data_IF_622396736610
#
_entry.id   IF_622396736610
#
_cell.length_a   1.000
_cell.length_b   1.000
_cell.length_c   1.000
_cell.angle_alpha   90.00
_cell.angle_beta   90.00
_cell.angle_gamma   90.00
#
_symmetry.space_group_name_H-M   'P 1'
#
loop_
_entity.id
_entity.type
_entity.pdbx_description
1 polymer ?
#
# COMPACT_ATOMS: atom_id res chain seq x y z
N UNK A 1 35.82 16.08 47.15
CA UNK A 1 35.36 16.56 46.01
C UNK A 1 35.55 15.87 44.68
N UNK A 2 36.69 15.50 44.17
CA UNK A 2 36.78 14.82 42.53
C UNK A 2 36.78 13.27 42.03
N UNK A 3 36.03 12.49 43.45
CA UNK A 3 35.23 11.44 42.47
C UNK A 3 33.92 11.49 42.08
N UNK A 4 33.51 12.55 42.96
CA UNK A 4 31.78 12.51 42.32
C UNK A 4 31.69 13.12 41.49
N UNK A 5 32.17 14.13 40.72
CA UNK A 5 31.96 14.88 39.49
C UNK A 5 32.62 14.02 38.14
N UNK A 6 32.99 12.44 38.57
CA UNK A 6 33.85 11.67 37.56
C UNK A 6 31.90 10.55 37.33
N UNK A 7 31.80 10.22 38.35
CA UNK A 7 30.34 9.65 38.36
C UNK A 7 29.16 10.05 37.48
N UNK A 8 29.31 11.32 37.64
CA UNK A 8 27.98 12.12 37.44
C UNK A 8 28.14 12.68 35.74
N UNK A 9 29.27 12.95 35.15
CA UNK A 9 30.11 12.65 34.17
C UNK A 9 29.75 11.23 32.80
N UNK A 10 29.85 10.06 33.36
CA UNK A 10 29.45 8.94 33.18
C UNK A 10 28.15 8.95 33.05
N UNK A 11 27.27 8.91 33.71
CA UNK A 11 25.52 9.01 33.76
C UNK A 11 25.05 9.85 32.64
N UNK A 12 25.72 10.86 32.28
CA UNK A 12 25.32 11.59 31.19
C UNK A 12 25.65 11.29 29.61
N UNK A 13 26.71 10.20 29.68
CA UNK A 13 27.14 9.45 28.65
C UNK A 13 25.89 8.24 28.00
N UNK A 14 25.51 7.62 29.17
CA UNK A 14 24.47 6.94 28.83
C UNK A 14 23.27 7.56 28.32
N UNK A 15 22.43 8.63 28.66
CA UNK A 15 21.40 8.89 28.15
C UNK A 15 21.72 9.63 26.51
N UNK A 16 22.60 9.57 26.15
CA UNK A 16 22.68 9.81 24.98
C UNK A 16 22.61 8.67 23.92
N UNK A 17 22.65 7.64 24.49
CA UNK A 17 22.57 6.48 23.61
C UNK A 17 21.14 5.39 23.58
N UNK A 18 20.43 5.94 23.95
CA UNK A 18 18.86 5.67 23.58
C UNK A 18 18.23 6.29 22.39
N UNK A 19 19.06 6.11 21.27
CA UNK A 19 17.99 5.64 19.76
C UNK A 19 17.89 4.19 19.84
N UNK A 20 17.11 3.50 20.03
CA UNK A 20 16.66 2.31 19.51
C UNK A 20 15.50 2.58 17.70
N UNK A 21 16.67 2.59 16.69
CA UNK A 21 16.72 2.37 15.91
C UNK A 21 16.92 1.26 15.29
N UNK A 22 16.58 0.31 15.24
CA UNK A 22 16.95 -1.77 14.87
C UNK A 22 15.61 -1.55 14.04
N UNK A 23 15.75 -0.66 13.38
CA UNK A 23 14.94 -1.25 11.51
C UNK A 23 15.63 -1.69 10.89
N UNK A 24 15.97 -3.01 10.72
CA UNK A 24 17.42 -3.23 9.46
C UNK A 24 16.96 -2.87 8.33
N UNK A 25 15.54 -3.14 7.93
CA UNK A 25 14.90 -3.59 6.44
C UNK A 25 13.69 -2.62 6.04
N UNK A 26 13.56 -1.78 5.20
CA UNK A 26 12.37 -1.06 4.65
C UNK A 26 11.35 -2.40 4.43
N UNK A 27 9.94 -1.66 4.20
CA UNK A 27 9.22 -2.58 3.29
C UNK A 27 9.35 -2.65 2.41
N UNK A 28 8.98 -3.66 1.95
CA UNK A 28 9.27 -4.30 0.52
C UNK A 28 8.50 -3.36 -0.68
N UNK A 29 7.26 -3.27 -0.42
CA UNK A 29 6.69 -2.24 -1.41
C UNK A 29 7.34 -0.62 -1.27
N UNK A 30 8.28 -0.48 -0.67
CA UNK A 30 9.34 0.49 -1.00
C UNK A 30 10.39 0.52 -1.74
N UNK A 31 10.51 -0.61 -2.63
CA UNK A 31 11.76 -0.71 -3.13
C UNK A 31 11.49 -0.13 -4.78
N UNK A 32 12.34 0.04 -4.83
CA UNK A 32 12.82 1.02 -6.26
C UNK A 32 13.76 0.78 -7.19
N UNK A 33 13.71 0.21 -8.07
CA UNK A 33 15.14 -0.25 -9.51
C UNK A 33 15.93 1.65 -9.76
N UNK A 34 16.87 1.60 -9.10
CA UNK A 34 17.63 2.25 -10.07
C UNK A 34 17.59 2.84 -11.69
N UNK A 35 17.80 4.14 -12.18
CA UNK A 35 17.56 4.07 -13.61
C UNK A 35 16.07 3.82 -13.86
N UNK A 36 15.31 3.64 -13.13
CA UNK A 36 13.43 3.44 -13.58
C UNK A 36 12.82 4.81 -12.59
N UNK A 37 12.16 5.18 -13.83
CA UNK A 37 11.03 6.54 -13.38
C UNK A 37 10.03 6.16 -12.35
N UNK A 38 9.94 6.90 -11.48
CA UNK A 38 8.38 6.88 -10.64
C UNK A 38 7.92 8.38 -10.88
N UNK A 39 6.50 8.40 -9.64
CA UNK A 39 6.23 9.26 -9.61
C UNK A 39 5.58 9.14 -8.40
N UNK A 40 5.25 10.74 -7.97
CA UNK A 40 4.91 11.36 -6.97
C UNK A 40 3.65 10.61 -6.47
N UNK A 41 3.33 9.98 -5.18
CA UNK A 41 2.04 9.76 -4.97
C UNK A 41 0.98 10.54 -4.16
N UNK A 42 2.09 11.17 -2.75
CA UNK A 42 1.37 12.20 -1.80
C UNK A 42 1.02 13.60 -2.90
N UNK A 43 0.11 13.93 -2.46
CA UNK A 43 -0.37 15.59 -2.90
C UNK A 43 0.98 16.74 -3.10
N UNK A 44 1.86 16.90 -2.14
CA UNK A 44 3.31 16.91 -2.32
C UNK A 44 4.46 16.37 -1.78
N UNK A 45 5.60 16.59 -2.25
CA UNK A 45 6.88 15.95 -0.96
C UNK A 45 7.87 16.80 -1.08
N UNK A 46 8.38 17.25 -0.46
CA UNK A 46 9.87 17.96 -0.47
C UNK A 46 10.77 17.15 -0.58
N UNK A 47 11.64 17.76 -1.77
CA UNK A 47 12.95 17.52 -1.88
C UNK A 47 14.14 18.33 -1.18
N UNK A 48 14.89 17.32 -0.48
CA UNK A 48 16.00 17.54 0.10
C UNK A 48 16.99 17.50 -0.45
N UNK A 49 18.45 18.26 0.76
CA UNK A 49 19.88 18.63 -0.10
C UNK A 49 20.41 17.10 0.32
N UNK A 50 19.52 16.26 1.70
CA UNK A 50 20.65 14.87 2.51
C UNK A 50 19.20 14.16 2.97
N UNK A 51 19.91 12.60 2.80
CA UNK A 51 18.56 12.03 3.06
C UNK A 51 17.76 11.87 4.51
N UNK A 52 17.62 13.18 5.09
CA UNK A 52 16.89 13.03 6.59
C UNK A 52 15.96 14.38 6.57
N UNK A 53 14.96 13.76 7.47
CA UNK A 53 13.65 14.73 7.62
C UNK A 53 13.58 16.52 7.83
N UNK A 54 14.68 16.85 8.44
CA UNK A 54 14.96 17.93 8.91
C UNK A 54 16.27 18.69 7.98
N UNK A 55 16.87 17.92 7.04
CA UNK A 55 18.08 18.83 5.96
C UNK A 55 17.33 19.93 5.34
N UNK A 56 18.27 20.63 4.72
CA UNK A 56 17.29 21.75 3.65
C UNK A 56 16.38 21.35 2.72
N UNK A 57 15.67 22.13 2.74
CA UNK A 57 14.39 22.05 1.66
C UNK A 57 14.99 22.40 0.27
N UNK A 58 14.97 21.74 -0.87
CA UNK A 58 16.00 22.62 -1.97
C UNK A 58 14.46 22.97 -3.27
N UNK A 59 13.26 21.94 -3.07
CA UNK A 59 12.26 21.91 -3.95
C UNK A 59 10.85 21.78 -3.19
N UNK A 60 9.85 21.54 -4.04
CA UNK A 60 8.64 20.19 -3.79
C UNK A 60 7.93 19.72 -5.14
N UNK A 61 7.93 18.95 -5.29
CA UNK A 61 6.88 17.88 -5.93
C UNK A 61 5.89 17.97 -5.79
N UNK A 62 4.85 18.02 -6.74
CA UNK A 62 3.13 17.77 -6.80
C UNK A 62 3.19 16.20 -7.10
N UNK A 63 2.02 15.50 -6.81
CA UNK A 63 1.32 14.22 -7.24
C UNK A 63 1.31 14.05 -8.71
N UNK A 64 1.40 12.76 -9.47
CA UNK A 64 1.88 13.10 -10.40
C UNK A 64 2.79 13.48 -10.81
N UNK A 65 3.85 14.21 -10.48
CA UNK A 65 5.16 14.00 -11.12
C UNK A 65 5.93 13.32 -11.28
N UNK A 66 7.00 12.68 -12.48
CA UNK A 66 7.65 11.68 -12.74
C UNK A 66 8.91 12.53 -12.45
N UNK A 67 9.59 11.15 -11.13
CA UNK A 67 11.02 11.26 -11.34
C UNK A 67 11.77 10.18 -11.89
N UNK A 68 13.08 10.53 -11.76
CA UNK A 68 14.17 9.46 -12.33
C UNK A 68 14.68 8.57 -10.72
N UNK A 69 14.65 7.94 -10.63
CA UNK A 69 15.58 6.59 -9.52
C UNK A 69 17.08 6.60 -10.02
N UNK A 70 17.61 7.94 -9.33
CA UNK A 70 19.23 7.99 -9.44
C UNK A 70 19.87 6.52 -8.84
N UNK A 71 19.73 6.71 -6.90
CA UNK A 71 20.34 5.66 -6.32
C UNK A 71 19.36 5.50 -5.15
N UNK A 72 18.84 4.54 -4.32
CA UNK A 72 18.89 4.27 -3.12
C UNK A 72 20.12 4.24 -1.79
N UNK A 73 19.35 4.90 -1.02
CA UNK A 73 19.98 5.79 0.39
C UNK A 73 20.08 4.38 0.96
N UNK A 74 21.20 4.19 1.94
CA UNK A 74 20.87 3.22 3.15
C UNK A 74 20.12 3.53 4.08
N UNK A 75 20.10 5.38 4.35
CA UNK A 75 18.96 5.98 5.25
C UNK A 75 17.85 5.30 5.14
N UNK A 76 17.11 4.50 6.30
CA UNK A 76 15.40 4.12 6.53
C UNK A 76 14.65 5.10 7.45
N UNK A 77 13.62 5.62 7.18
CA UNK A 77 13.01 6.28 7.63
C UNK A 77 11.57 5.88 7.98
N UNK A 78 11.04 5.41 9.30
CA UNK A 78 9.86 5.01 9.88
C UNK A 78 8.48 6.00 10.10
N UNK A 79 7.86 6.06 9.57
CA UNK A 79 6.59 6.99 9.73
C UNK A 79 5.37 5.89 10.04
N UNK A 80 5.45 6.03 11.42
CA UNK A 80 4.43 5.03 11.64
C UNK A 80 4.55 3.38 11.01
N UNK A 81 3.72 2.84 10.59
CA UNK A 81 4.04 1.22 10.44
C UNK A 81 5.30 1.66 9.11
N UNK A 82 5.21 2.57 8.17
CA UNK A 82 5.73 2.15 6.87
C UNK A 82 7.32 3.01 6.70
N UNK A 83 8.30 1.43 6.99
CA UNK A 83 10.00 1.79 6.82
C UNK A 83 9.93 1.87 5.19
N UNK A 84 11.01 3.16 5.03
CA UNK A 84 11.07 3.16 3.66
C UNK A 84 12.71 3.84 3.53
N UNK A 85 13.20 3.35 2.52
CA UNK A 85 14.75 4.28 2.08
C UNK A 85 14.72 5.53 1.51
N UNK A 86 15.47 6.14 2.01
CA UNK A 86 15.45 7.42 1.09
C UNK A 86 16.02 7.40 -0.27
N UNK A 87 16.03 7.93 -1.64
CA UNK A 87 16.53 8.35 -2.92
C UNK A 87 16.96 9.11 -3.28
N UNK A 88 17.53 9.22 -3.89
CA UNK A 88 18.55 10.34 -4.47
C UNK A 88 17.89 10.13 -6.30
N UNK A 89 17.44 11.34 -6.66
CA UNK A 89 16.61 11.43 -7.41
C UNK A 89 17.16 12.23 -8.44
N UNK A 90 16.56 12.47 -9.84
CA UNK A 90 16.51 13.47 -10.98
C UNK A 90 14.99 13.54 -11.24
N UNK A 91 15.25 15.04 -11.40
CA UNK A 91 13.44 15.84 -11.99
C UNK A 91 13.93 16.87 -12.47
N UNK A 92 12.77 17.18 -13.48
CA UNK A 92 12.66 18.40 -15.10
C UNK A 92 11.96 19.27 -14.37
N UNK A 93 12.05 20.28 -14.09
CA UNK A 93 11.19 21.57 -13.63
C UNK A 93 11.10 22.85 -15.25
N UNK A 94 10.64 22.89 -15.47
CA UNK A 94 10.69 23.41 -16.64
C UNK A 94 11.79 23.09 -17.55
N UNK A 95 12.73 23.75 -18.04
CA UNK A 95 14.11 23.59 -18.81
C UNK A 95 14.65 23.08 -17.98
N UNK A 96 14.91 22.85 -16.40
CA UNK A 96 16.10 22.72 -15.98
C UNK A 96 15.99 21.47 -15.28
N UNK A 97 16.96 20.55 -15.50
CA UNK A 97 17.06 18.97 -14.55
C UNK A 97 17.82 19.64 -13.15
N UNK A 98 16.89 19.11 -12.10
CA UNK A 98 17.31 19.07 -10.23
C UNK A 98 17.71 17.67 -9.87
N UNK A 99 18.32 17.66 -9.28
CA UNK A 99 18.45 16.63 -7.77
C UNK A 99 18.18 17.15 -6.58
N UNK A 100 18.16 15.53 -5.81
CA UNK A 100 17.53 15.84 -4.59
C UNK A 100 17.01 14.58 -4.13
N UNK A 101 16.38 14.54 -2.78
CA UNK A 101 16.65 13.72 -1.69
C UNK A 101 15.04 13.34 -1.69
N UNK A 102 14.48 12.27 -2.19
CA UNK A 102 12.50 11.75 -1.48
C UNK A 102 12.92 10.47 -0.57
N UNK A 103 11.88 10.84 0.34
CA UNK A 103 11.56 9.36 1.21
C UNK A 103 10.78 8.86 0.21
N UNK A 104 11.27 7.39 0.33
CA UNK A 104 10.03 6.08 -0.77
C UNK A 104 8.91 6.17 -0.46
N UNK A 105 8.38 6.30 0.74
CA UNK A 105 7.19 6.08 1.20
C UNK A 105 6.01 7.36 0.56
N UNK A 106 6.71 8.51 0.02
CA UNK A 106 6.11 9.44 -0.77
C UNK A 106 6.04 9.09 -2.54
N UNK A 107 6.59 7.67 -2.63
CA UNK A 107 6.28 7.18 -4.17
C UNK A 107 4.99 6.57 -4.38
N UNK A 108 4.99 5.97 -5.73
CA UNK A 108 3.95 5.65 -5.84
C UNK A 108 4.16 3.63 -5.68
N UNK A 109 3.44 2.77 -5.04
CA UNK A 109 4.19 1.34 -5.23
C UNK A 109 3.86 1.23 -6.62
N UNK A 110 2.70 1.44 -7.19
CA UNK A 110 2.35 1.16 -8.89
C UNK A 110 1.55 2.47 -9.16
N UNK A 111 1.46 2.40 -10.90
CA UNK A 111 1.31 3.12 -11.11
C UNK A 111 0.72 2.91 -12.88
N UNK A 112 -0.35 3.08 -13.08
CA UNK A 112 -0.69 2.78 -14.94
C UNK A 112 -1.41 4.00 -15.33
N UNK A 113 -1.62 4.00 -16.48
CA UNK A 113 -2.22 5.02 -17.82
C UNK A 113 -3.22 4.20 -18.75
N UNK A 114 -3.98 4.90 -18.52
CA UNK A 114 -5.19 4.36 -19.53
C UNK A 114 -6.31 5.37 -19.83
N UNK A 115 -6.86 5.95 -20.86
CA UNK A 115 -7.68 6.86 -21.00
C UNK A 115 -7.85 8.02 -21.13
N UNK A 116 -6.37 8.53 -21.16
CA UNK A 116 -5.53 10.25 -20.32
C UNK A 116 -6.02 10.51 -19.59
N UNK A 117 -5.92 9.21 -18.56
CA UNK A 117 -5.99 9.26 -16.77
C UNK A 117 -4.90 8.66 -16.78
N UNK A 118 -4.09 9.08 -15.23
CA UNK A 118 -2.80 8.34 -14.65
C UNK A 118 -3.75 8.04 -13.63
N UNK A 119 -3.46 6.48 -12.87
CA UNK A 119 -3.94 5.87 -11.70
C UNK A 119 -2.32 5.57 -10.84
N UNK A 120 -3.00 5.79 -9.80
CA UNK A 120 -1.84 6.12 -8.80
C UNK A 120 -2.31 5.37 -7.21
N UNK A 121 -1.04 4.28 -7.53
CA UNK A 121 -1.43 3.61 -5.83
C UNK A 121 -0.59 2.90 -5.39
N UNK A 122 -0.19 3.70 -3.65
CA UNK A 122 0.50 4.08 -2.86
C UNK A 122 -0.02 4.05 -1.10
N UNK A 123 0.53 4.26 -0.31
CA UNK A 123 0.22 4.12 1.53
C UNK A 123 0.39 5.65 1.58
N UNK A 124 -1.05 5.64 2.24
CA UNK A 124 -1.26 7.22 2.58
C UNK A 124 -0.65 7.05 4.05
N UNK A 125 -1.15 6.22 5.07
CA UNK A 125 -0.87 6.86 6.25
C UNK A 125 -0.99 5.04 7.11
N UNK A 126 -0.73 5.33 8.57
CA UNK A 126 -1.22 4.32 9.51
C UNK A 126 -1.88 4.89 10.91
N UNK A 127 -3.05 4.08 11.40
CA UNK A 127 -3.86 4.59 12.10
C UNK A 127 -3.81 3.62 12.95
N UNK A 128 -4.11 3.74 14.18
CA UNK A 128 -4.47 2.92 15.99
C UNK A 128 -5.88 2.89 15.67
N UNK A 129 -6.62 1.77 15.61
CA UNK A 129 -7.59 0.68 15.45
C UNK A 129 -8.11 0.15 17.22
N UNK A 130 -9.14 0.28 17.53
CA UNK A 130 -9.24 -0.82 18.49
C UNK A 130 -9.51 -2.15 18.32
N UNK A 131 -8.98 -3.24 18.84
CA UNK A 131 -8.84 -4.07 18.67
C UNK A 131 -10.39 -4.83 19.46
N UNK A 132 -11.31 -5.74 18.54
CA UNK A 132 -12.57 -6.03 19.06
C UNK A 132 -12.23 -7.81 20.14
N UNK A 133 -11.17 -7.93 20.05
CA UNK A 133 -10.46 -9.33 20.16
C UNK A 133 -9.97 -9.14 21.97
N UNK A 134 -9.06 -8.12 22.10
CA UNK A 134 -8.43 -7.35 23.32
C UNK A 134 -8.28 -6.27 23.73
N UNK A 135 -8.25 -5.85 24.61
CA UNK A 135 -8.36 -4.48 25.23
C UNK A 135 -6.77 -3.78 24.80
N UNK A 136 -6.94 -3.06 23.76
CA UNK A 136 -5.52 -2.42 23.23
C UNK A 136 -6.06 -1.71 21.96
N UNK A 137 -5.14 -1.58 21.09
CA UNK A 137 -5.26 -0.33 19.23
C UNK A 137 -3.99 -1.72 18.69
N UNK A 138 -4.60 -1.97 17.21
CA UNK A 138 -3.59 -2.32 16.86
C UNK A 138 -3.48 -1.26 15.87
N UNK A 139 -2.48 -1.29 15.06
CA UNK A 139 -1.84 -0.41 14.28
C UNK A 139 -2.28 -0.95 12.66
N UNK A 140 -3.14 -0.09 11.74
CA UNK A 140 -3.10 -0.82 10.37
C UNK A 140 -2.54 0.45 9.42
N UNK A 141 -2.45 -0.19 7.88
CA UNK A 141 -1.76 1.00 6.98
C UNK A 141 -3.13 1.07 6.04
N UNK A 142 -3.06 2.16 5.58
CA UNK A 142 -4.17 2.33 4.66
C UNK A 142 -3.44 3.07 3.28
N UNK A 143 -3.87 2.80 2.63
CA UNK A 143 -3.69 2.49 0.70
C UNK A 143 -4.99 3.53 0.31
N UNK A 144 -4.04 3.79 -0.63
CA UNK A 144 -4.92 4.47 -1.90
C UNK A 144 -4.68 4.42 -3.33
N UNK A 145 -5.90 4.25 -4.05
CA UNK A 145 -5.33 4.42 -5.34
C UNK A 145 -6.14 6.00 -6.21
N UNK A 146 -5.34 6.77 -6.69
CA UNK A 146 -5.68 7.68 -6.95
C UNK A 146 -5.75 8.42 -8.79
N UNK A 147 -6.78 8.37 -8.96
CA UNK A 147 -7.37 9.10 -10.55
C UNK A 147 -7.02 10.46 -11.11
N UNK A 148 -6.30 10.51 -11.70
CA UNK A 148 -5.34 12.30 -11.97
C UNK A 148 -5.69 12.34 -13.65
N UNK A 149 -5.52 13.43 -13.92
CA UNK A 149 -5.50 14.39 -15.28
C UNK A 149 -4.40 15.51 -15.07
N UNK A 150 -3.24 14.69 -15.43
CA UNK A 150 -2.47 15.69 -15.31
C UNK A 150 -1.71 16.02 -13.81
N UNK A 151 -2.01 17.05 -13.27
CA UNK A 151 -1.60 16.71 -11.81
C UNK A 151 -3.00 17.17 -11.16
N UNK A 152 -3.99 17.20 -11.71
CA UNK A 152 -5.47 17.14 -10.66
C UNK A 152 -6.27 16.18 -10.64
N UNK A 153 -6.37 16.04 -8.98
CA UNK A 153 -6.94 14.78 -8.68
C UNK A 153 -8.43 14.47 -8.95
N UNK A 154 -9.15 13.59 -9.83
CA UNK A 154 -10.61 13.58 -10.45
C UNK A 154 -11.24 12.58 -8.96
N UNK A 155 -10.92 11.28 -9.18
CA UNK A 155 -11.16 11.11 -7.91
C UNK A 155 -10.11 10.00 -7.00
N UNK A 156 -10.71 9.54 -5.96
CA UNK A 156 -9.92 8.51 -4.86
C UNK A 156 -10.21 7.55 -3.95
N UNK A 157 -9.85 6.61 -3.97
CA UNK A 157 -10.20 5.54 -3.20
C UNK A 157 -9.41 4.64 -2.23
N UNK A 158 -9.47 5.01 -0.81
CA UNK A 158 -8.78 4.62 -0.01
C UNK A 158 -9.31 2.99 0.76
N UNK A 159 -8.47 2.65 1.19
CA UNK A 159 -8.66 0.79 1.90
C UNK A 159 -7.70 0.59 2.70
N UNK A 160 -7.76 -0.19 3.44
CA UNK A 160 -6.97 -1.05 4.62
C UNK A 160 -6.39 -2.20 3.80
N UNK A 161 -5.19 -1.74 4.56
CA UNK A 161 -3.52 -2.94 3.87
C UNK A 161 -3.08 -4.04 4.69
N UNK A 162 -3.65 -3.88 5.73
CA UNK A 162 -3.07 -4.77 7.40
C UNK A 162 -2.08 -4.04 8.17
N UNK A 163 -1.22 -4.41 8.30
CA UNK A 163 -0.80 -4.33 9.56
C UNK A 163 0.60 -3.60 8.73
N UNK A 164 2.36 -3.57 9.32
CA UNK A 164 3.32 -3.37 8.94
C UNK A 164 4.08 -4.83 8.22
N UNK A 165 3.33 -5.83 8.50
CA UNK A 165 4.33 -6.95 8.02
C UNK A 165 3.46 -7.44 6.60
N UNK A 166 1.62 -6.84 6.47
CA UNK A 166 2.07 -6.78 5.11
C UNK A 166 2.12 -6.08 3.95
N UNK A 167 2.94 -5.36 4.51
CA UNK A 167 3.40 -4.20 3.36
C UNK A 167 5.23 -5.16 2.58
N UNK A 168 5.68 -6.39 3.01
CA UNK A 168 6.58 -6.83 1.91
C UNK A 168 6.18 -6.83 0.32
N UNK A 169 5.39 -7.00 -0.36
CA UNK A 169 5.10 -6.72 -1.70
C UNK A 169 3.75 -6.56 -2.13
N UNK A 170 3.44 -6.04 -3.16
CA UNK A 170 2.63 -5.16 -3.87
C UNK A 170 2.50 -5.44 -4.92
N UNK A 171 1.43 -5.22 -5.91
CA UNK A 171 0.98 -5.19 -7.11
C UNK A 171 -0.28 -4.05 -7.50
N UNK A 172 0.02 -3.47 -8.63
CA UNK A 172 -1.17 -2.64 -8.81
C UNK A 172 -1.58 -2.64 -11.21
N UNK A 173 -2.28 -3.86 -11.18
CA UNK A 173 -2.77 -3.79 -12.47
C UNK A 173 -4.11 -3.29 -13.01
N UNK A 174 -4.14 -3.26 -14.51
CA UNK A 174 -5.45 -3.07 -15.15
C UNK A 174 -6.05 -4.53 -15.82
N UNK A 175 -7.34 -4.68 -15.77
CA UNK A 175 -7.74 -6.07 -15.73
C UNK A 175 -9.07 -5.59 -16.77
N UNK A 176 -9.36 -6.49 -17.67
CA UNK A 176 -10.98 -5.98 -18.05
C UNK A 176 -12.15 -5.50 -17.74
N UNK A 177 -12.84 -5.03 -17.78
CA UNK A 177 -14.33 -4.45 -17.50
C UNK A 177 -15.41 -6.07 -16.95
N UNK A 178 -14.64 -7.36 -17.21
CA UNK A 178 -15.30 -8.57 -16.59
C UNK A 178 -16.83 -8.69 -17.24
N UNK A 179 -16.99 -7.89 -18.56
CA UNK A 179 -18.46 -7.85 -18.92
C UNK A 179 -19.64 -7.67 -17.83
N UNK A 180 -19.03 -6.42 -16.96
CA UNK A 180 -19.99 -5.84 -16.68
C UNK A 180 -20.53 -4.57 -17.55
N UNK A 181 -22.05 -4.42 -17.09
CA UNK A 181 -22.62 -3.21 -17.77
C UNK A 181 -21.79 -2.09 -16.93
N UNK A 182 -21.58 -1.23 -18.73
CA UNK A 182 -21.43 0.08 -18.13
C UNK A 182 -19.75 0.44 -17.43
N UNK A 183 -18.83 -0.83 -17.00
CA UNK A 183 -17.66 -0.80 -16.95
C UNK A 183 -16.97 -0.77 -17.83
N UNK A 184 -15.56 0.06 -18.13
CA UNK A 184 -14.70 0.20 -18.96
C UNK A 184 -13.45 -0.06 -18.55
N UNK A 185 -13.40 -0.58 -17.51
CA UNK A 185 -11.72 -1.70 -16.74
C UNK A 185 -12.11 -1.64 -15.75
N UNK A 186 -11.16 -2.41 -14.94
CA UNK A 186 -11.04 -2.68 -13.71
C UNK A 186 -9.79 -2.71 -12.95
N UNK A 187 -9.60 -1.93 -11.79
CA UNK A 187 -7.95 -1.59 -11.38
C UNK A 187 -7.78 -2.63 -10.14
N UNK A 188 -6.53 -3.51 -10.19
CA UNK A 188 -6.72 -4.08 -9.04
C UNK A 188 -5.21 -4.06 -8.36
N UNK A 189 -5.27 -3.72 -6.79
CA UNK A 189 -4.25 -3.14 -6.28
C UNK A 189 -3.78 -4.57 -5.35
N UNK A 190 -3.14 -5.15 -4.93
CA UNK A 190 -2.56 -6.36 -4.02
C UNK A 190 -1.34 -5.57 -2.90
N UNK A 191 -1.57 -5.98 -1.78
CA UNK A 191 -0.69 -5.66 -0.81
C UNK A 191 -0.49 -7.46 -0.10
N UNK A 192 0.80 -7.87 0.36
CA UNK A 192 0.91 -8.74 0.84
C UNK A 192 2.38 -8.98 1.83
N UNK A 193 2.30 -9.69 2.78
CA UNK A 193 3.68 -10.52 3.69
C UNK A 193 4.34 -11.38 2.78
N UNK A 194 4.23 -11.78 1.89
CA UNK A 194 4.76 -13.30 1.18
C UNK A 194 4.99 -14.33 2.09
N UNK A 195 4.55 -14.22 3.51
CA UNK A 195 4.65 -15.09 4.86
C UNK A 195 3.48 -15.94 5.14
N UNK A 196 3.81 -17.22 5.50
CA UNK A 196 3.19 -18.15 6.11
C UNK A 196 2.16 -16.86 7.62
N UNK A 197 1.07 -16.87 7.64
CA UNK A 197 -0.01 -16.50 8.61
C UNK A 197 -0.31 -14.70 8.53
N UNK A 198 0.34 -14.28 7.72
CA UNK A 198 0.41 -13.09 7.09
C UNK A 198 -0.76 -12.99 5.89
N UNK A 199 -1.70 -12.06 6.34
CA UNK A 199 -2.74 -11.90 5.21
C UNK A 199 -2.02 -10.49 4.21
N UNK A 200 -2.43 -11.48 2.77
CA UNK A 200 -3.01 -10.44 1.64
C UNK A 200 -4.28 -10.09 1.36
N UNK A 201 -4.25 -8.50 0.80
CA UNK A 201 -5.53 -7.67 0.64
C UNK A 201 -5.25 -7.09 -0.81
N UNK A 202 -6.47 -7.96 -1.49
CA UNK A 202 -7.09 -7.36 -2.81
C UNK A 202 -8.25 -6.11 -2.88
N UNK A 203 -7.78 -5.05 -3.36
CA UNK A 203 -8.70 -4.38 -3.93
C UNK A 203 -9.20 -4.04 -5.68
N UNK A 204 -10.42 -4.45 -5.53
CA UNK A 204 -11.03 -4.31 -7.07
C UNK A 204 -11.44 -2.66 -7.11
N UNK A 205 -11.36 -1.83 -7.78
CA UNK A 205 -12.27 -1.19 -8.40
C UNK A 205 -12.30 -0.74 -10.04
N UNK A 206 -13.42 -0.44 -10.16
CA UNK A 206 -14.65 -0.70 -11.41
C UNK A 206 -14.41 0.85 -11.37
N UNK A 207 -13.94 1.21 -13.36
CA UNK A 207 -13.97 2.61 -13.83
C UNK A 207 -14.80 2.89 -14.81
N UNK A 208 -15.50 3.63 -14.23
CA UNK A 208 -16.45 4.33 -15.57
C UNK A 208 -16.87 5.36 -15.73
N UNK A 209 -17.01 6.04 -16.16
CA UNK A 209 -17.72 7.79 -16.65
C UNK A 209 -16.87 8.21 -15.75
N UNK A 210 -15.27 8.22 -15.71
CA UNK A 210 -14.55 8.91 -14.82
C UNK A 210 -14.62 8.61 -13.29
N UNK A 211 -15.05 8.06 -13.02
CA UNK A 211 -15.44 7.58 -11.36
C UNK A 211 -14.67 6.27 -10.93
N UNK A 212 -14.10 5.51 -9.74
CA UNK A 212 -13.76 4.41 -9.15
C UNK A 212 -14.89 4.10 -8.58
N UNK A 213 -15.29 2.91 -8.41
CA UNK A 213 -16.08 2.27 -7.62
C UNK A 213 -15.56 1.03 -6.93
N UNK A 214 -15.09 1.24 -5.67
CA UNK A 214 -14.44 0.21 -4.77
C UNK A 214 -15.67 -1.09 -4.92
N UNK A 215 -14.78 -2.53 -5.18
CA UNK A 215 -15.89 -3.62 -4.38
C UNK A 215 -15.75 -3.75 -3.12
N UNK A 216 -16.06 -4.97 -2.42
CA UNK A 216 -15.24 -4.95 -1.18
C UNK A 216 -14.37 -5.87 -0.96
N UNK A 217 -13.31 -5.73 -0.06
CA UNK A 217 -12.20 -5.75 0.29
C UNK A 217 -11.71 -7.24 -0.34
N UNK A 218 -10.87 -8.35 -0.42
CA UNK A 218 -10.85 -9.68 -0.20
C UNK A 218 -9.52 -9.69 0.36
N UNK A 219 -9.23 -10.80 1.39
CA UNK A 219 -8.68 -10.86 2.59
C UNK A 219 -8.10 -12.46 2.16
N UNK A 220 -6.94 -12.80 2.05
CA UNK A 220 -6.86 -14.07 1.93
C UNK A 220 -5.24 -14.36 2.50
N UNK A 221 -5.56 -15.29 3.67
CA UNK A 221 -4.27 -15.69 4.44
C UNK A 221 -3.94 -16.95 4.54
N UNK A 222 -3.04 -18.20 4.75
CA UNK A 222 -2.94 -19.30 4.48
C UNK A 222 -1.30 -19.97 5.54
N UNK A 223 -1.16 -20.87 6.45
CA UNK A 223 -0.62 -21.21 7.34
C UNK A 223 -0.26 -22.76 7.33
N UNK A 224 0.48 -22.67 6.54
CA UNK A 224 1.31 -23.92 6.11
C UNK A 224 0.66 -25.43 6.30
N UNK A 225 -0.40 -25.56 5.58
CA UNK A 225 -1.36 -26.70 5.62
C UNK A 225 -2.74 -27.19 6.86
N UNK A 226 -2.35 -26.33 8.00
CA UNK A 226 -3.29 -26.08 9.46
C UNK A 226 -4.29 -25.20 8.77
N UNK A 227 -4.14 -23.92 8.40
CA UNK A 227 -5.18 -23.15 8.03
C UNK A 227 -5.27 -22.20 6.58
N UNK A 228 -6.24 -22.09 6.11
CA UNK A 228 -6.52 -21.01 5.42
C UNK A 228 -7.55 -20.33 5.13
N UNK A 229 -7.63 -19.22 4.73
CA UNK A 229 -8.74 -18.29 4.43
C UNK A 229 -8.49 -17.42 3.10
N UNK A 230 -9.38 -18.01 2.33
CA UNK A 230 -9.49 -17.29 0.79
C UNK A 230 -10.69 -16.56 -0.17
N UNK A 231 -10.87 -15.58 -0.26
CA UNK A 231 -11.49 -14.72 -0.27
C UNK A 231 -11.26 -14.63 -2.61
N UNK A 232 -12.38 -14.49 -3.27
CA UNK A 232 -12.23 -14.56 -4.62
C UNK A 232 -13.34 -13.80 -5.54
N UNK A 233 -13.52 -13.34 -6.36
CA UNK A 233 -14.63 -13.13 -6.89
C UNK A 233 -14.49 -13.45 -8.38
N UNK A 234 -16.02 -13.75 -8.53
CA UNK A 234 -16.79 -14.49 -9.74
C UNK A 234 -17.23 -13.75 -10.42
N UNK A 235 -16.50 -13.07 -12.00
CA UNK A 235 -17.00 -12.44 -12.77
C UNK A 235 -17.82 -12.78 -14.06
N UNK A 236 -19.25 -11.96 -14.37
CA UNK A 236 -19.46 -12.80 -15.37
C UNK A 236 -18.78 -13.29 -16.28
N UNK A 237 -17.54 -12.62 -16.81
CA UNK A 237 -16.69 -14.01 -17.85
C UNK A 237 -15.95 -14.82 -17.26
N UNK A 238 -16.46 -14.90 -16.05
CA UNK A 238 -15.64 -16.30 -15.29
C UNK A 238 -16.28 -17.60 -15.31
N UNK A 239 -15.58 -18.58 -15.49
CA UNK A 239 -16.59 -19.57 -15.09
C UNK A 239 -17.71 -20.09 -14.18
N UNK A 240 -18.91 -20.06 -14.14
CA UNK A 240 -20.08 -19.70 -12.74
C UNK A 240 -20.34 -18.32 -12.79
N UNK A 241 -19.95 -17.08 -13.40
CA UNK A 241 -20.59 -16.34 -13.44
C UNK A 241 -21.82 -15.82 -13.79
N UNK A 242 -22.42 -14.34 -13.46
CA UNK A 242 -23.53 -14.06 -14.12
C UNK A 242 -23.78 -12.77 -14.46
N UNK A 243 -24.30 -12.66 -15.33
CA UNK A 243 -25.04 -11.44 -16.23
C UNK A 243 -25.25 -10.16 -14.80
N UNK A 244 -24.59 -8.96 -15.37
CA UNK A 244 -24.87 -8.07 -14.13
C UNK A 244 -24.45 -8.15 -12.38
N UNK A 245 -23.92 -9.06 -12.37
CA UNK A 245 -23.34 -9.86 -11.23
C UNK A 245 -21.82 -10.14 -10.84
N UNK A 246 -21.38 -9.31 -9.67
CA UNK A 246 -20.07 -10.62 -9.35
C UNK A 246 -20.44 -11.30 -7.53
N UNK A 247 -19.50 -12.47 -7.67
CA UNK A 247 -19.72 -13.16 -6.23
C UNK A 247 -18.42 -13.29 -5.55
N UNK A 248 -18.58 -12.60 -4.02
CA UNK A 248 -17.73 -13.05 -3.85
C UNK A 248 -17.92 -14.40 -3.13
N UNK A 249 -17.02 -15.04 -2.97
CA UNK A 249 -16.46 -16.70 -2.44
C UNK A 249 -15.55 -16.65 -2.43
N UNK A 250 -15.92 -17.06 -0.09
CA UNK A 250 -15.02 -17.26 0.52
C UNK A 250 -15.24 -19.03 1.09
N UNK A 251 -13.74 -19.10 0.80
CA UNK A 251 -13.35 -20.73 1.45
C UNK A 251 -11.99 -20.61 2.44
N UNK A 252 -12.92 -21.16 3.48
CA UNK A 252 -11.83 -21.63 4.69
C UNK A 252 -11.95 -23.04 5.25
N UNK A 253 -10.63 -23.41 5.55
CA UNK A 253 -9.65 -24.80 6.05
C UNK A 253 -9.21 -24.87 7.41
N UNK A 254 -9.42 -25.52 8.11
CA UNK A 254 -8.52 -25.60 9.79
C UNK A 254 -8.11 -27.19 9.49
N UNK A 255 -7.50 -27.34 10.46
CA UNK A 255 -6.87 -28.93 10.41
C UNK A 255 -7.15 -29.07 12.01
N UNK A 256 -7.92 -30.20 12.88
CA UNK A 256 -7.63 -29.92 13.77
C UNK A 256 -6.48 -31.24 14.22
N UNK A 257 -6.38 -30.76 15.92
CA UNK A 257 -5.34 -32.00 16.62
C UNK A 257 -5.00 -33.43 16.40
N UNK A 258 -6.25 -33.63 15.38
CA UNK A 258 -6.40 -35.34 14.76
C UNK A 258 -6.37 -35.69 13.07
N UNK A 259 -5.72 -34.40 13.03
CA UNK A 259 -5.81 -34.49 11.39
C UNK A 259 -6.82 -34.13 10.43
N UNK A 260 -8.16 -34.15 11.04
CA UNK A 260 -9.58 -33.56 10.87
C UNK A 260 -9.16 -32.65 9.80
N UNK A 261 -9.88 -32.43 8.57
CA UNK A 261 -10.38 -31.07 7.64
C UNK A 261 -11.76 -30.46 7.97
N UNK A 262 -11.65 -29.53 8.61
CA UNK A 262 -12.65 -28.72 8.84
C UNK A 262 -12.46 -27.60 7.39
N UNK A 263 -13.92 -28.13 7.20
CA UNK A 263 -14.34 -26.93 5.70
C UNK A 263 -15.56 -25.77 5.64
N UNK A 264 -15.44 -24.67 5.85
CA UNK A 264 -16.33 -23.50 5.65
C UNK A 264 -16.43 -22.99 3.83
N UNK A 265 -17.60 -23.00 3.69
CA UNK A 265 -17.65 -22.14 2.36
C UNK A 265 -18.94 -20.72 2.65
N UNK A 266 -18.66 -19.77 1.90
CA UNK A 266 -19.68 -18.63 1.79
C UNK A 266 -19.81 -18.19 0.63
N UNK A 267 -20.88 -17.81 0.39
CA UNK A 267 -20.54 -16.89 -1.60
C UNK A 267 -21.90 -15.78 -0.97
N UNK A 268 -21.77 -14.67 -1.24
CA UNK A 268 -22.21 -12.97 -1.44
C UNK A 268 -22.60 -12.69 -2.83
N UNK A 269 -23.85 -12.87 -3.20
CA UNK A 269 -23.74 -12.20 -4.63
C UNK A 269 -23.97 -10.89 -4.65
N UNK A 270 -23.66 -10.22 -4.91
CA UNK A 270 -23.57 -8.27 -5.39
C UNK A 270 -24.31 -8.25 -6.72
N UNK A 271 -26.04 -7.84 -6.70
CA UNK A 271 -26.37 -7.00 -8.20
C UNK A 271 -25.78 -6.14 -8.71
N UNK A 272 -25.25 -6.09 -9.76
CA UNK A 272 -24.91 -4.60 -10.44
C UNK A 272 -25.90 -4.23 -11.33
N UNK A 273 -25.90 -2.74 -11.05
CA UNK A 273 -27.04 -2.23 -12.03
C UNK A 273 -26.78 -1.13 -13.15
N UNK A 274 -25.11 -0.88 -13.39
CA UNK A 274 -23.82 -0.35 -14.35
C UNK A 274 -24.12 0.98 -13.43
N UNK A 275 -24.34 1.05 -12.59
CA UNK A 275 -23.85 2.50 -11.91
C UNK A 275 -23.31 2.30 -10.18
N UNK A 276 -23.98 1.10 -9.78
CA UNK A 276 -23.94 0.86 -8.45
C UNK A 276 -23.81 -0.72 -8.19
N UNK A 277 -23.67 -1.57 -6.97
CA UNK A 277 -24.13 -2.12 -6.81
C UNK A 277 -24.61 -3.00 -5.45
N UNK A 278 -25.66 -3.65 -5.04
CA UNK A 278 -26.06 -4.47 -3.80
C UNK A 278 -26.07 -5.45 -4.06
N UNK A 279 -25.94 -6.25 -2.69
CA UNK A 279 -26.16 -7.46 -1.90
C UNK A 279 -27.79 -7.95 -2.22
N UNK A 280 -27.91 -9.13 -3.45
CA UNK A 280 -28.81 -9.60 -3.61
C UNK A 280 -29.75 -10.63 -1.64
#
# INVERSE_FOLDING_TARGET
MKPFITILFLCVIQLFSAQEEDYEYANGVFQFEENKTQKIFTDFTRIRQSPNVNAQILDSLQTNQQILILKQDETILKLGERRANWYKISYQKGDKISEGYVWGGNLCVGYRTKNGYDFLFGLTKTISKKNPEFDGTIQQNIAAIKMVEGNTLIDEISFDTGSGESLSYGTFNIESNHKLKNVEFTLKAMVSGEACGIASYDKYILVKDKKMIALPQLMNVGDADVYYHSEQFIFPNDKGGIPNAFILKMEEMERDEKDRQKKKNASKTYLWNGDSYRLK
#
